data_IF_081961910168
#
_entry.id   IF_081961910168
#
_cell.length_a   1.000
_cell.length_b   1.000
_cell.length_c   1.000
_cell.angle_alpha   90.00
_cell.angle_beta   90.00
_cell.angle_gamma   90.00
#
_symmetry.space_group_name_H-M   'P 1'
#
loop_
_entity.id
_entity.type
_entity.pdbx_description
1 polymer ?
#
# COMPACT_ATOMS: atom_id res chain seq x y z
N UNK A 1 -0.17 -0.67 -3.12
CA UNK A 1 -0.44 -1.60 -2.32
C UNK A 1 -2.04 -1.99 -2.31
N UNK A 2 -2.51 -1.26 -1.40
CA UNK A 2 -3.99 -1.43 -0.23
C UNK A 2 -4.62 -1.75 -1.84
N UNK A 3 -4.85 -1.08 -2.28
CA UNK A 3 -5.83 -1.15 -3.81
C UNK A 3 -6.25 -2.86 -4.27
N UNK A 4 -4.56 -3.18 -4.61
CA UNK A 4 -4.77 -4.20 -5.51
C UNK A 4 -5.07 -5.84 -4.19
N UNK A 5 -4.56 -5.51 -2.85
CA UNK A 5 -5.17 -6.67 -1.86
C UNK A 5 -6.54 -6.53 -1.90
N UNK A 6 -7.28 -5.42 -1.81
CA UNK A 6 -8.74 -4.86 -1.53
C UNK A 6 -9.44 -5.71 -3.04
N UNK A 7 -8.93 -5.36 -3.92
CA UNK A 7 -9.32 -5.76 -4.92
C UNK A 7 -9.51 -7.28 -5.67
N UNK A 8 -8.26 -7.82 -5.31
CA UNK A 8 -7.99 -9.75 -5.12
C UNK A 8 -8.96 -9.84 -3.97
N UNK A 9 -9.21 -9.55 -2.57
CA UNK A 9 -10.32 -10.37 -1.64
C UNK A 9 -11.39 -9.96 -2.05
N UNK A 10 -11.85 -9.20 -3.22
CA UNK A 10 -13.01 -9.46 -3.55
C UNK A 10 -13.77 -10.43 -4.94
N UNK A 11 -12.51 -10.11 -5.63
CA UNK A 11 -13.20 -11.01 -7.13
C UNK A 11 -11.57 -12.02 -7.18
N UNK A 12 -10.63 -12.31 -6.70
CA UNK A 12 -9.76 -13.33 -6.76
C UNK A 12 -9.04 -13.33 -8.13
N UNK A 13 -8.76 -11.96 -8.14
CA UNK A 13 -8.18 -11.75 -9.42
C UNK A 13 -7.08 -10.34 -9.42
N UNK A 14 -5.97 -10.64 -10.05
CA UNK A 14 -5.08 -9.54 -10.33
C UNK A 14 -4.92 -8.91 -11.96
N UNK A 15 -5.18 -7.71 -11.68
CA UNK A 15 -5.34 -7.08 -12.70
C UNK A 15 -5.13 -5.62 -13.33
N UNK A 16 -4.33 -5.40 -14.45
CA UNK A 16 -3.37 -4.17 -14.82
C UNK A 16 -4.29 -3.04 -14.09
N UNK A 17 -3.49 -2.43 -13.31
CA UNK A 17 -3.44 -0.50 -12.82
C UNK A 17 -2.53 0.16 -13.26
N UNK A 18 -3.17 1.28 -13.55
CA UNK A 18 -2.64 2.15 -14.22
C UNK A 18 -2.59 3.31 -13.47
N UNK A 19 -1.53 4.21 -13.34
CA UNK A 19 -0.95 5.22 -12.46
C UNK A 19 -0.57 6.07 -13.46
N UNK A 20 -0.95 7.68 -13.77
CA UNK A 20 -0.52 8.59 -14.03
C UNK A 20 0.88 8.89 -13.12
N UNK A 21 1.69 9.65 -14.05
CA UNK A 21 3.09 9.95 -13.36
C UNK A 21 3.63 11.36 -14.42
N UNK A 22 3.47 12.50 -13.66
CA UNK A 22 3.59 13.78 -14.68
C UNK A 22 5.21 13.74 -15.31
N UNK A 23 5.59 14.15 -16.44
CA UNK A 23 6.85 13.89 -17.16
C UNK A 23 7.37 15.59 -17.01
N UNK A 24 7.04 16.16 -15.55
CA UNK A 24 7.53 17.81 -16.20
C UNK A 24 9.01 18.06 -16.29
N UNK A 25 9.55 17.35 -15.81
CA UNK A 25 10.94 17.72 -16.24
C UNK A 25 11.44 17.71 -17.83
N UNK A 26 10.54 17.05 -18.54
CA UNK A 26 10.56 16.75 -20.10
C UNK A 26 10.22 18.14 -20.81
N UNK A 27 10.56 18.87 -22.06
CA UNK A 27 10.19 19.65 -23.09
C UNK A 27 8.77 19.27 -23.78
N UNK A 28 7.51 19.92 -23.61
CA UNK A 28 6.32 19.58 -23.76
C UNK A 28 6.20 18.17 -22.70
N UNK A 29 6.64 17.97 -22.23
CA UNK A 29 6.14 16.72 -20.75
C UNK A 29 4.77 16.64 -20.63
N UNK A 30 4.08 15.20 -20.76
CA UNK A 30 2.72 14.67 -20.49
C UNK A 30 2.48 13.84 -19.27
N UNK A 31 2.29 12.60 -19.30
CA UNK A 31 2.01 12.06 -18.59
C UNK A 31 2.55 10.44 -18.68
N UNK A 32 3.07 9.68 -17.96
CA UNK A 32 3.45 8.52 -18.21
C UNK A 32 2.89 7.60 -17.62
N UNK A 33 2.75 6.14 -17.74
CA UNK A 33 2.12 5.28 -17.70
C UNK A 33 2.81 4.53 -16.19
N UNK A 34 2.15 4.47 -14.80
CA UNK A 34 2.73 3.15 -13.97
C UNK A 34 2.16 2.03 -14.08
N UNK A 35 2.78 0.91 -14.68
CA UNK A 35 2.27 -0.39 -14.95
C UNK A 35 2.23 -0.66 -12.96
N UNK A 36 1.64 -0.69 -12.64
CA UNK A 36 2.03 -0.94 -11.01
C UNK A 36 1.56 -2.44 -10.60
N UNK A 37 0.95 -3.56 -11.27
CA UNK A 37 1.32 -4.90 -11.07
C UNK A 37 2.51 -5.33 -11.64
N UNK A 38 3.47 -6.07 -10.61
CA UNK A 38 4.55 -6.62 -10.61
C UNK A 38 4.74 -7.59 -9.69
N UNK A 39 6.18 -8.38 -10.51
CA UNK A 39 6.58 -9.57 -9.69
C UNK A 39 5.96 -9.53 -8.41
N UNK A 40 6.82 -8.12 -7.39
CA UNK A 40 7.13 -8.46 -6.41
C UNK A 40 5.11 -7.69 -5.56
N UNK A 41 4.83 -7.18 -6.41
CA UNK A 41 3.55 -6.77 -6.05
C UNK A 41 2.52 -7.97 -6.00
N UNK A 42 3.04 -9.20 -6.59
CA UNK A 42 2.06 -10.34 -6.99
C UNK A 42 2.17 -11.27 -5.87
N UNK A 43 3.66 -11.15 -5.73
CA UNK A 43 3.88 -12.24 -4.84
C UNK A 43 3.55 -11.81 -3.27
N UNK A 44 3.18 -10.16 -3.24
CA UNK A 44 2.77 -9.40 -2.09
C UNK A 44 1.32 -9.98 -1.60
N UNK A 45 0.42 -9.70 -2.47
CA UNK A 45 -0.84 -9.93 -2.55
C UNK A 45 -0.98 -11.43 -1.87
N UNK A 46 -0.22 -12.53 -3.14
CA UNK A 46 -0.56 -13.48 -2.96
C UNK A 46 -0.06 -13.57 -1.66
N UNK A 47 1.10 -13.42 -0.56
CA UNK A 47 1.34 -14.06 0.49
C UNK A 47 0.18 -13.33 1.72
N UNK A 48 -0.38 -12.02 1.43
CA UNK A 48 -1.11 -11.37 2.24
C UNK A 48 -2.23 -12.67 2.21
N UNK A 49 -2.70 -13.31 1.39
CA UNK A 49 -4.03 -14.64 2.04
C UNK A 49 -3.50 -15.68 2.20
N UNK A 50 -2.32 -15.73 2.25
CA UNK A 50 -1.42 -17.00 2.38
C UNK A 50 -1.66 -16.91 4.00
N UNK A 51 -1.36 -18.46 4.87
CA UNK A 51 -1.49 -18.61 5.81
C UNK A 51 0.23 -18.10 6.57
N UNK A 52 0.96 -17.23 6.02
CA UNK A 52 2.15 -16.66 6.59
C UNK A 52 2.16 -15.81 7.26
N UNK A 53 3.23 -15.71 8.52
CA UNK A 53 3.11 -15.24 9.78
C UNK A 53 3.18 -13.43 9.58
N UNK A 54 2.13 -12.19 10.20
CA UNK A 54 2.58 -11.46 10.09
C UNK A 54 3.86 -10.53 9.33
N UNK A 55 4.96 -11.14 10.06
CA UNK A 55 6.24 -10.28 9.74
C UNK A 55 6.87 -10.97 8.17
N UNK A 56 6.51 -11.98 7.54
CA UNK A 56 6.25 -11.92 6.41
C UNK A 56 5.47 -11.31 5.48
N UNK A 57 4.32 -10.92 5.79
CA UNK A 57 3.54 -10.48 4.68
C UNK A 57 3.98 -8.63 4.99
N UNK A 58 4.65 -7.91 6.15
CA UNK A 58 5.19 -7.12 6.13
C UNK A 58 6.44 -6.88 5.43
N UNK A 59 6.89 -8.17 5.46
CA UNK A 59 8.20 -7.85 4.37
C UNK A 59 7.96 -7.92 3.24
N UNK A 60 7.36 -8.64 2.65
CA UNK A 60 6.89 -8.33 1.31
C UNK A 60 6.09 -7.38 0.76
N UNK A 61 5.30 -6.76 1.67
CA UNK A 61 4.71 -5.20 1.47
C UNK A 61 5.39 -4.96 1.47
N UNK A 62 6.87 -3.89 2.19
CA UNK A 62 7.88 -3.77 1.86
C UNK A 62 8.82 -3.98 0.94
N UNK A 63 9.10 -5.22 0.72
CA UNK A 63 9.33 -5.11 -0.92
C UNK A 63 8.78 -4.69 -2.01
N UNK A 64 7.76 -4.81 -1.86
CA UNK A 64 6.32 -4.36 -3.29
C UNK A 64 6.41 -2.63 -3.21
N UNK A 65 6.44 -2.03 -1.93
CA UNK A 65 6.65 -0.46 -1.93
C UNK A 65 7.32 -0.06 -2.86
N UNK A 66 8.92 -0.56 -2.50
CA UNK A 66 10.60 -0.39 -2.54
C UNK A 66 10.42 -0.30 -4.02
N UNK A 67 10.03 -1.07 -4.88
CA UNK A 67 9.95 -1.56 -6.28
C UNK A 67 8.96 -0.69 -6.93
N UNK A 68 7.98 -0.48 -6.19
CA UNK A 68 6.93 0.73 -6.71
C UNK A 68 7.67 1.85 -6.74
N UNK A 69 8.43 2.31 -5.51
CA UNK A 69 9.13 3.98 -5.28
C UNK A 69 10.35 3.71 -6.79
N UNK A 70 10.70 2.81 -7.26
CA UNK A 70 12.07 2.77 -8.12
C UNK A 70 11.39 2.81 -9.30
N UNK A 71 9.86 2.52 -9.70
CA UNK A 71 9.82 2.25 -11.04
C UNK A 71 8.81 3.78 -11.13
N UNK A 72 8.08 4.31 -10.08
CA UNK A 72 7.87 5.80 -9.96
C UNK A 72 9.43 6.60 -10.54
N UNK A 73 10.29 6.35 -10.04
CA UNK A 73 11.51 7.26 -10.45
C UNK A 73 11.87 6.87 -11.90
N UNK A 74 12.16 5.92 -12.12
CA UNK A 74 12.06 5.21 -13.66
C UNK A 74 10.61 6.16 -14.66
N UNK A 75 9.62 5.84 -14.44
CA UNK A 75 8.44 6.71 -15.29
C UNK A 75 8.44 8.29 -14.96
N UNK A 76 9.16 8.91 -14.18
CA UNK A 76 9.69 10.07 -14.01
C UNK A 76 10.56 10.69 -15.16
N UNK A 77 11.54 9.29 -14.86
CA UNK A 77 12.42 9.79 -16.22
C UNK A 77 12.21 9.85 -17.59
N UNK A 78 10.89 9.08 -18.10
CA UNK A 78 10.26 9.16 -19.06
C UNK A 78 10.84 7.87 -19.55
N UNK A 79 11.21 6.98 -18.53
CA UNK A 79 12.20 5.12 -18.66
C UNK A 79 10.66 4.08 -18.98
N UNK A 80 9.53 4.89 -18.90
CA UNK A 80 8.68 3.59 -19.37
C UNK A 80 8.18 2.85 -20.38
N UNK A 81 7.81 1.62 -20.38
CA UNK A 81 7.76 1.19 -22.01
C UNK A 81 5.93 1.45 -22.50
N UNK A 82 5.15 1.78 -21.81
CA UNK A 82 3.96 2.28 -21.84
C UNK A 82 3.82 3.14 -22.57
N UNK A 83 4.40 4.28 -23.09
CA UNK A 83 4.31 5.60 -23.96
C UNK A 83 5.21 4.97 -25.44
N UNK A 84 6.57 4.25 -25.09
CA UNK A 84 6.77 3.82 -26.73
C UNK A 84 6.00 2.82 -26.94
N UNK A 85 5.88 1.64 -26.54
CA UNK A 85 5.14 0.76 -27.16
C UNK A 85 3.40 1.40 -27.84
N UNK A 86 3.05 2.37 -26.55
CA UNK A 86 1.41 3.40 -27.76
C UNK A 86 2.35 4.12 -29.12
N UNK A 87 3.61 4.71 -29.05
CA UNK A 87 4.13 5.34 -30.26
C UNK A 87 4.41 4.48 -31.13
N UNK A 88 4.70 3.24 -30.83
CA UNK A 88 4.96 2.18 -32.23
C UNK A 88 4.00 1.45 -32.56
N UNK A 89 2.78 1.50 -31.55
CA UNK A 89 1.68 0.68 -32.25
C UNK A 89 0.50 2.03 -33.38
N UNK A 90 0.92 3.98 -33.49
CA UNK A 90 0.47 4.25 -34.36
C UNK A 90 1.36 4.09 -35.67
N UNK A 91 2.07 3.85 -36.08
CA UNK A 91 2.92 2.94 -36.80
C UNK A 91 2.11 1.77 -37.69
N UNK A 92 1.67 2.32 -39.33
CA UNK A 92 0.65 1.26 -39.62
C UNK A 92 0.74 0.16 -39.58
N UNK A 93 2.45 -0.42 -39.39
CA UNK A 93 2.33 -1.97 -40.29
C UNK A 93 3.34 -3.03 -39.44
N UNK A 94 2.66 -3.19 -38.07
CA UNK A 94 2.96 -4.08 -37.09
C UNK A 94 1.47 -4.54 -36.30
N UNK A 95 1.40 -6.12 -36.60
CA UNK A 95 0.85 -6.30 -35.42
C UNK A 95 0.94 -6.41 -34.19
N UNK A 96 0.58 -5.70 -32.85
CA UNK A 96 1.06 -5.92 -32.17
C UNK A 96 0.54 -7.00 -31.16
N UNK A 97 1.58 -7.61 -30.14
CA UNK A 97 1.53 -9.00 -29.71
C UNK A 97 0.02 -8.90 -28.58
N UNK A 98 -0.82 -10.14 -28.81
CA UNK A 98 -2.03 -10.11 -27.90
C UNK A 98 -2.32 -10.05 -26.66
N UNK A 99 -0.91 -9.92 -25.96
CA UNK A 99 -0.71 -8.90 -24.79
C UNK A 99 -0.68 -7.57 -24.29
N UNK A 100 -0.70 -7.26 -25.87
CA UNK A 100 -0.87 -5.36 -25.76
C UNK A 100 -2.38 -5.01 -25.09
N UNK A 101 -3.67 -6.01 -25.38
CA UNK A 101 -4.94 -6.01 -25.41
C UNK A 101 -4.83 -5.73 -24.16
N UNK A 102 -4.36 -7.19 -23.38
CA UNK A 102 -4.69 -7.18 -21.64
C UNK A 102 -3.56 -6.02 -21.41
N UNK A 103 -2.64 -5.24 -21.23
CA UNK A 103 -1.88 -4.28 -20.58
C UNK A 103 -3.20 -2.69 -20.72
N UNK A 104 -3.37 -2.65 -21.72
CA UNK A 104 -4.07 -1.69 -22.14
C UNK A 104 -5.82 -1.62 -21.77
N UNK A 105 -5.56 -2.60 -21.33
CA UNK A 105 -7.26 -2.73 -20.38
C UNK A 105 -7.23 -2.76 -18.91
N UNK A 106 -6.82 -1.20 -18.60
CA UNK A 106 -6.58 -1.08 -16.54
C UNK A 106 -8.40 -1.21 -16.82
N UNK A 107 -8.56 -1.77 -15.79
CA UNK A 107 -9.58 -1.97 -14.79
C UNK A 107 -9.71 -0.67 -13.27
N UNK A 108 -8.87 -0.43 -13.20
CA UNK A 108 -8.20 0.57 -12.23
C UNK A 108 -7.71 2.00 -13.01
N UNK A 109 -8.44 3.16 -13.38
CA UNK A 109 -7.96 3.86 -13.28
C UNK A 109 -8.27 5.13 -12.54
N UNK A 110 -6.91 5.72 -12.01
CA UNK A 110 -6.66 6.76 -10.96
C UNK A 110 -7.62 8.46 -11.51
N UNK A 111 -7.68 8.33 -12.88
CA UNK A 111 -9.09 10.09 -13.25
C UNK A 111 -9.93 9.74 -14.54
N UNK A 112 -10.06 8.45 -15.17
CA UNK A 112 -11.42 8.60 -15.82
C UNK A 112 -12.16 7.40 -16.29
N UNK A 113 -13.43 7.83 -16.60
CA UNK A 113 -14.23 6.65 -16.89
C UNK A 113 -13.70 4.82 -17.74
N UNK A 114 -13.87 3.49 -16.84
CA UNK A 114 -13.57 2.63 -17.03
C UNK A 114 -13.78 1.48 -15.52
N UNK A 115 -14.73 0.94 -15.50
CA UNK A 115 -15.09 0.14 -14.26
C UNK A 115 -14.75 0.14 -12.97
N UNK A 116 -13.74 1.13 -12.89
CA UNK A 116 -13.77 1.55 -11.35
C UNK A 116 -12.52 2.32 -11.10
N UNK A 117 -12.72 3.86 -10.81
CA UNK A 117 -12.08 4.95 -10.84
C UNK A 117 -11.76 5.59 -9.15
N UNK A 118 -10.61 5.44 -9.23
CA UNK A 118 -9.97 5.63 -7.71
C UNK A 118 -9.33 6.93 -7.33
N UNK A 119 -9.36 7.89 -6.82
CA UNK A 119 -8.31 9.23 -6.19
C UNK A 119 -8.42 9.44 -5.03
N UNK A 120 -6.95 8.96 -3.97
CA UNK A 120 -6.42 9.19 -2.39
C UNK A 120 -6.01 10.41 -2.20
N UNK A 121 -6.07 11.21 -1.44
CA UNK A 121 -5.63 12.28 -0.74
C UNK A 121 -4.99 11.31 0.39
N UNK A 122 -3.64 11.67 0.69
CA UNK A 122 -2.67 11.28 1.68
C UNK A 122 -2.62 12.96 2.64
N UNK A 123 -2.85 12.79 3.54
CA UNK A 123 -2.63 13.66 4.77
C UNK A 123 -1.94 13.09 5.71
N UNK A 124 -1.15 13.86 6.58
CA UNK A 124 -0.49 13.46 7.96
C UNK A 124 -1.30 12.76 8.93
N UNK A 125 -2.58 13.09 9.24
CA UNK A 125 -3.58 12.37 9.76
C UNK A 125 -4.67 11.26 9.38
N UNK A 126 -5.08 11.93 8.09
CA UNK A 126 -6.12 11.33 7.22
C UNK A 126 -5.80 10.75 5.72
N UNK A 127 -6.21 9.78 5.52
CA UNK A 127 -6.39 9.37 4.39
C UNK A 127 -7.87 9.07 3.70
N UNK A 128 -8.06 10.39 2.84
CA UNK A 128 -9.51 10.06 1.77
C UNK A 128 -9.44 9.76 0.30
N UNK A 129 -10.22 8.64 0.60
CA UNK A 129 -10.52 8.08 -0.99
C UNK A 129 -11.59 8.21 -1.67
N UNK A 130 -11.97 8.84 -2.82
CA UNK A 130 -12.88 8.72 -3.54
C UNK A 130 -13.01 7.80 -4.31
N UNK A 131 -13.77 6.95 -4.61
CA UNK A 131 -14.33 5.77 -5.63
C UNK A 131 -15.33 5.93 -6.24
N UNK A 132 -15.27 5.73 -7.40
CA UNK A 132 -16.46 5.40 -8.24
C UNK A 132 -16.49 4.15 -9.11
N UNK A 133 -17.85 3.52 -9.38
CA UNK A 133 -17.85 1.99 -10.48
C UNK A 133 -18.80 2.42 -10.81
N UNK A 134 -18.94 1.31 -12.10
CA UNK A 134 -20.28 1.78 -13.21
C UNK A 134 -20.95 0.92 -12.54
N UNK A 135 -21.08 -0.64 -12.00
CA UNK A 135 -21.38 -1.06 -11.18
C UNK A 135 -21.54 -1.53 -9.69
N UNK A 136 -22.14 -1.58 -9.23
CA UNK A 136 -22.79 -0.89 -7.73
C UNK A 136 -21.89 -1.87 -6.34
N UNK A 137 -20.96 -1.81 -6.88
CA UNK A 137 -19.50 -2.70 -6.06
C UNK A 137 -18.61 -1.41 -5.77
N UNK A 138 -18.62 -0.46 -5.66
CA UNK A 138 -18.15 0.54 -4.94
C UNK A 138 -17.81 0.03 -3.48
N UNK A 139 -19.15 0.16 -2.64
CA UNK A 139 -19.22 0.13 -1.24
C UNK A 139 -18.65 -0.82 -0.54
N UNK A 140 -18.87 -1.70 -1.28
CA UNK A 140 -17.85 -3.11 -1.07
C UNK A 140 -16.57 -3.26 -1.00
N UNK A 141 -15.89 -2.58 -2.31
CA UNK A 141 -14.80 -2.46 -2.63
C UNK A 141 -14.26 -1.48 -1.15
N UNK A 142 -14.56 -0.06 -0.94
CA UNK A 142 -14.38 0.69 -0.05
C UNK A 142 -14.24 0.25 1.29
N UNK A 143 -15.26 -1.20 1.68
CA UNK A 143 -15.40 -1.64 3.26
C UNK A 143 -13.80 -2.77 2.98
N UNK A 144 -13.42 -3.11 2.00
CA UNK A 144 -13.11 -4.13 1.97
C UNK A 144 -11.25 -3.56 1.96
N UNK A 145 -10.89 -2.81 1.52
CA UNK A 145 -9.93 -1.46 1.24
C UNK A 145 -9.85 -0.81 2.67
N UNK A 146 -10.78 -0.14 3.69
CA UNK A 146 -10.90 -0.33 5.16
C UNK A 146 -10.08 -1.35 6.00
N UNK A 147 -11.05 -2.23 5.58
CA UNK A 147 -10.62 -3.72 6.70
C UNK A 147 -8.96 -4.10 6.29
N UNK A 148 -8.72 -3.76 4.96
CA UNK A 148 -7.21 -3.97 4.92
C UNK A 148 -6.11 -2.65 5.34
N UNK A 149 -6.39 -1.26 5.65
CA UNK A 149 -5.61 -0.45 6.23
C UNK A 149 -5.80 -0.49 7.18
N UNK A 150 -6.85 -1.01 8.02
CA UNK A 150 -6.88 -1.54 9.65
C UNK A 150 -6.19 -2.62 10.00
N UNK A 151 -5.97 -3.84 9.14
CA UNK A 151 -5.30 -4.56 9.62
C UNK A 151 -3.89 -4.42 9.46
N UNK A 152 -3.27 -3.61 7.95
CA UNK A 152 -1.90 -3.35 8.40
C UNK A 152 -1.15 -2.27 9.10
N UNK A 153 -1.84 -1.58 9.71
CA UNK A 153 -2.14 -0.52 10.88
C UNK A 153 -1.53 -1.32 12.55
N UNK A 154 -2.66 -2.47 12.62
CA UNK A 154 -2.53 -3.26 13.83
C UNK A 154 -1.21 -4.03 13.66
N UNK A 155 -1.37 -4.72 12.54
CA UNK A 155 0.21 -5.91 12.50
C UNK A 155 1.15 -4.69 12.56
N UNK A 156 1.42 -3.14 11.98
CA UNK A 156 2.58 -2.86 12.15
C UNK A 156 2.84 -2.20 13.55
N UNK A 157 2.04 -1.79 14.30
CA UNK A 157 1.89 -1.50 15.52
C UNK A 157 1.83 -2.37 16.67
N UNK A 158 1.94 -3.70 16.54
CA UNK A 158 1.99 -5.14 17.16
C UNK A 158 3.63 -5.26 16.56
N UNK A 159 4.07 -5.28 15.59
CA UNK A 159 5.65 -5.68 15.48
C UNK A 159 6.50 -4.76 16.16
N UNK A 160 6.41 -3.15 15.74
CA UNK A 160 7.18 -1.94 16.28
C UNK A 160 7.08 -2.12 17.79
N UNK A 161 5.93 -2.31 18.20
CA UNK A 161 5.91 -2.40 20.04
C UNK A 161 7.18 -3.66 20.25
N UNK A 162 6.79 -5.03 19.84
CA UNK A 162 7.53 -6.62 20.32
C UNK A 162 9.15 -5.94 19.93
N UNK A 163 9.47 -4.85 18.79
CA UNK A 163 10.63 -4.71 18.77
C UNK A 163 11.11 -3.47 19.54
N UNK A 164 10.84 -2.79 20.21
CA UNK A 164 10.67 -1.90 21.26
C UNK A 164 10.53 -2.45 22.49
N UNK A 165 9.96 -3.23 22.67
CA UNK A 165 10.29 -3.46 24.31
C UNK A 165 11.30 -2.93 25.32
N UNK A 166 11.34 -2.64 26.59
CA UNK A 166 12.50 -2.81 27.06
C UNK A 166 12.52 -4.06 27.76
N UNK A 167 14.04 -4.40 27.85
CA UNK A 167 14.53 -5.67 28.44
C UNK A 167 13.91 -5.30 29.83
N UNK A 168 13.07 -6.48 30.71
CA UNK A 168 12.45 -6.38 31.71
C UNK A 168 14.05 -6.65 32.59
N UNK A 169 14.54 -5.84 33.80
CA UNK A 169 15.40 -5.98 34.63
C UNK A 169 15.55 -7.23 34.66
N UNK A 170 16.35 -8.06 34.79
CA UNK A 170 16.93 -9.21 34.87
C UNK A 170 16.91 -9.77 36.63
N UNK A 171 16.13 -9.93 37.19
CA UNK A 171 16.20 -10.35 38.70
C UNK A 171 16.92 -10.98 38.50
N UNK A 172 18.42 -10.92 38.92
CA UNK A 172 19.90 -11.53 39.09
C UNK A 172 18.71 -12.60 40.40
N UNK A 173 19.25 -14.06 40.32
CA UNK A 173 18.82 -14.29 41.44
C UNK A 173 20.48 -14.48 41.83
N UNK A 174 20.99 -13.91 42.86
CA UNK A 174 21.62 -13.48 43.98
C UNK A 174 21.51 -13.96 44.99
N UNK A 175 21.66 -15.76 44.95
CA UNK A 175 21.92 -16.23 46.47
C UNK A 175 23.24 -15.24 47.19
N UNK A 176 22.38 -15.02 48.39
CA UNK A 176 23.09 -14.71 49.58
C UNK A 176 23.81 -13.28 49.25
N UNK A 177 23.04 -12.22 49.92
CA UNK A 177 23.84 -11.30 51.32
C UNK A 177 23.68 -10.09 50.93
N UNK A 178 23.58 -8.96 52.41
CA UNK A 178 23.45 -7.56 52.61
C UNK A 178 21.98 -6.95 52.15
N UNK A 179 21.52 -6.65 53.38
CA UNK A 179 20.82 -5.63 53.40
C UNK A 179 21.42 -4.36 53.39
N UNK A 180 21.38 -3.19 52.51
CA UNK A 180 21.04 -1.65 52.86
C UNK A 180 20.43 -1.09 52.01
N UNK A 181 19.61 -0.25 52.90
CA UNK A 181 18.45 0.91 52.97
C UNK A 181 17.93 1.50 51.75
N UNK A 182 16.49 1.06 51.80
CA UNK A 182 15.47 1.14 50.90
C UNK A 182 15.41 2.67 50.13
N UNK A 183 15.06 2.48 49.20
CA UNK A 183 14.52 4.24 48.35
C UNK A 183 12.88 3.32 48.29
N UNK A 184 12.03 3.84 48.84
CA UNK A 184 10.60 3.70 48.28
C UNK A 184 10.47 5.11 47.21
N UNK A 185 10.99 4.50 46.01
CA UNK A 185 9.94 5.38 45.24
C UNK A 185 8.95 5.22 44.69
N UNK A 186 8.07 5.43 45.45
CA UNK A 186 6.27 5.53 44.12
C UNK A 186 6.94 6.80 42.95
N UNK A 187 6.97 5.72 41.93
CA UNK A 187 6.73 6.36 40.73
C UNK A 187 5.69 5.94 40.19
N UNK A 188 4.17 7.30 40.50
CA UNK A 188 3.01 7.11 39.94
C UNK A 188 2.95 6.79 38.59
N UNK A 189 2.21 5.89 37.95
CA UNK A 189 1.60 5.56 37.26
C UNK A 189 1.58 6.87 35.91
N UNK A 190 2.54 6.99 35.06
CA UNK A 190 2.51 7.42 33.63
C UNK A 190 2.55 6.37 32.59
N UNK A 191 1.53 5.41 32.87
CA UNK A 191 1.47 5.03 31.43
C UNK A 191 1.10 6.35 30.42
N UNK A 192 1.83 6.77 30.18
CA UNK A 192 2.07 7.33 28.83
C UNK A 192 1.72 5.98 28.02
N UNK A 193 0.76 5.69 27.44
CA UNK A 193 0.55 4.84 26.25
C UNK A 193 0.82 5.65 24.96
N UNK A 194 2.36 5.12 24.53
CA UNK A 194 1.89 5.60 23.06
C UNK A 194 0.95 5.31 22.59
N UNK A 195 -0.15 5.92 22.29
CA UNK A 195 -1.37 5.76 21.24
C UNK A 195 -0.31 6.61 20.56
N UNK A 196 0.06 5.49 19.23
CA UNK A 196 0.09 6.45 18.01
C UNK A 196 -1.36 6.91 17.82
N UNK A 197 -1.63 8.20 16.88
CA UNK A 197 -2.51 8.80 16.46
C UNK A 197 -3.62 7.82 15.77
N UNK A 198 -4.81 8.31 16.23
CA UNK A 198 -5.66 7.39 15.42
C UNK A 198 -5.92 8.15 14.44
N UNK A 199 -5.29 7.41 13.47
CA UNK A 199 -5.77 7.42 11.99
C UNK A 199 -6.96 7.40 11.56
N UNK A 200 -7.63 8.91 11.30
CA UNK A 200 -8.96 8.94 10.99
C UNK A 200 -9.12 8.79 9.15
N UNK A 201 -10.07 7.84 9.45
CA UNK A 201 -10.34 7.24 8.19
C UNK A 201 -11.91 8.04 7.02
N UNK A 202 -11.91 9.45 6.37
CA UNK A 202 -12.82 9.53 6.05
C UNK A 202 -13.38 9.23 4.40
N UNK A 203 -14.18 8.10 3.77
CA UNK A 203 -14.78 7.97 3.22
C UNK A 203 -15.41 8.22 2.45
N UNK A 204 -15.65 9.10 1.17
CA UNK A 204 -16.75 9.67 0.19
C UNK A 204 -17.25 8.82 -0.95
N UNK A 205 -18.13 8.64 -0.60
CA UNK A 205 -18.75 7.67 -1.93
C UNK A 205 -19.55 8.52 -2.60
N UNK A 206 -19.25 8.87 -3.94
CA UNK A 206 -19.84 9.50 -5.45
C UNK A 206 -20.23 8.48 -5.92
N UNK A 207 -21.77 8.66 -5.92
CA UNK A 207 -22.65 8.12 -6.61
C UNK A 207 -22.76 8.88 -8.13
N UNK A 208 -21.90 7.94 -9.24
CA UNK A 208 -22.20 8.49 -10.44
C UNK A 208 -23.57 8.08 -11.42
#
# INVERSE_FOLDING_TARGET
MAFQVAYYGLYGRIECKYEPVVTKAFLRGRTEAICTVQPPSVEFVKTFFSEAPPSAKIKALRKACEHYVKLTKECVQSKDQDRHLYQRRTHPARDLHPGWSLLNMSIFLTSDCGTLTHSSIIKEDDLSVCASSKHLQTRRFLYALQGYLQYVQRVLVQLHRAANDRPVPSVGHSRTGLLINGVTSDDEDEDAADTLPECSWSVLVVRG
#
